data_IF_351380983727
#
_entry.id   IF_351380983727
#
_cell.length_a   1.000
_cell.length_b   1.000
_cell.length_c   1.000
_cell.angle_alpha   90.00
_cell.angle_beta   90.00
_cell.angle_gamma   90.00
#
_symmetry.space_group_name_H-M   'P 1'
#
loop_
_entity.id
_entity.type
_entity.pdbx_description
1 polymer ?
#
# COMPACT_ATOMS: atom_id res chain seq x y z
N UNK A 1 -23.18 -12.60 -12.00
CA UNK A 1 -23.37 -11.69 -10.34
C UNK A 1 -22.36 -10.42 -10.72
N UNK A 2 -22.68 -9.28 -10.30
CA UNK A 2 -21.94 -7.99 -11.29
C UNK A 2 -20.94 -7.51 -9.46
N UNK A 3 -19.83 -7.56 -9.94
CA UNK A 3 -18.78 -7.48 -9.21
C UNK A 3 -18.10 -6.02 -9.48
N UNK A 4 -17.47 -5.39 -8.49
CA UNK A 4 -17.03 -4.08 -8.28
C UNK A 4 -15.68 -3.98 -7.14
N UNK A 5 -14.65 -3.58 -8.00
CA UNK A 5 -13.15 -3.15 -7.53
C UNK A 5 -13.56 -2.19 -6.98
N UNK A 6 -12.60 -1.75 -5.92
CA UNK A 6 -12.38 -0.78 -5.03
C UNK A 6 -10.46 -0.68 -4.58
N UNK A 7 -10.02 0.09 -5.20
CA UNK A 7 -8.49 0.11 -4.76
C UNK A 7 -8.63 1.23 -3.73
N UNK A 8 -8.00 1.26 -2.40
CA UNK A 8 -8.30 1.73 -1.11
C UNK A 8 -6.71 1.71 -0.45
N UNK A 9 -6.01 2.96 -0.39
CA UNK A 9 -4.66 3.06 0.04
C UNK A 9 -4.86 3.94 1.24
N UNK A 10 -5.55 3.16 2.19
CA UNK A 10 -5.59 3.60 3.67
C UNK A 10 -4.53 3.35 4.89
N UNK A 11 -4.34 3.92 5.65
CA UNK A 11 -3.41 4.07 6.82
C UNK A 11 -4.56 3.73 8.28
N UNK A 12 -3.93 2.74 8.86
CA UNK A 12 -4.55 2.12 10.57
C UNK A 12 -5.32 3.01 10.88
N UNK A 13 -5.45 4.56 11.17
CA UNK A 13 -5.66 5.58 11.42
C UNK A 13 -7.01 6.22 10.84
N UNK A 14 -7.10 5.84 9.43
CA UNK A 14 -8.31 6.07 8.93
C UNK A 14 -9.67 4.96 8.75
N UNK A 15 -9.47 4.28 10.10
CA UNK A 15 -9.80 2.79 10.14
C UNK A 15 -11.87 3.21 9.96
N UNK A 16 -12.04 4.60 10.62
CA UNK A 16 -13.50 5.22 10.70
C UNK A 16 -14.07 5.39 9.24
N UNK A 17 -12.81 5.66 8.77
CA UNK A 17 -13.69 6.56 7.07
C UNK A 17 -13.84 5.30 6.40
N UNK A 18 -12.98 4.33 6.39
CA UNK A 18 -13.20 2.32 5.82
C UNK A 18 -14.23 2.61 6.61
N UNK A 19 -14.91 2.38 7.26
CA UNK A 19 -15.80 1.70 8.06
C UNK A 19 -17.45 2.47 7.39
N UNK A 20 -17.03 3.85 7.18
CA UNK A 20 -18.11 4.70 6.82
C UNK A 20 -18.25 4.57 5.36
N UNK A 21 -17.31 3.91 4.62
CA UNK A 21 -17.45 3.66 3.14
C UNK A 21 -17.90 2.33 3.00
N UNK A 22 -17.47 1.63 3.80
CA UNK A 22 -18.18 0.11 3.58
C UNK A 22 -19.57 -0.01 4.19
N UNK A 23 -20.11 0.59 4.96
CA UNK A 23 -21.62 1.49 5.01
C UNK A 23 -22.20 1.78 4.05
N UNK A 24 -21.67 2.60 3.29
CA UNK A 24 -21.74 3.76 2.09
C UNK A 24 -22.22 2.31 1.22
N UNK A 25 -21.76 1.66 0.73
CA UNK A 25 -21.49 0.44 -0.26
C UNK A 25 -22.44 -0.27 -0.41
N UNK A 26 -22.73 -0.90 1.27
CA UNK A 26 -24.21 -1.59 1.78
C UNK A 26 -25.23 -0.85 1.02
N UNK A 27 -25.43 0.36 1.67
CA UNK A 27 -26.73 1.09 1.11
C UNK A 27 -26.81 1.26 -0.12
N UNK A 28 -26.15 1.16 -0.96
CA UNK A 28 -26.06 0.98 -2.48
C UNK A 28 -26.61 -0.56 -2.91
N UNK A 29 -26.25 -1.29 -1.60
CA UNK A 29 -26.66 -3.18 -2.33
C UNK A 29 -25.19 -3.29 -2.52
N UNK A 30 -24.29 -3.22 -2.01
CA UNK A 30 -22.87 -3.86 -2.94
C UNK A 30 -22.13 -4.33 -1.22
N UNK A 31 -22.27 -5.52 -1.50
CA UNK A 31 -21.77 -6.15 -0.04
C UNK A 31 -19.93 -6.80 -0.15
N UNK A 32 -18.98 -6.01 0.95
CA UNK A 32 -18.36 -6.88 0.53
C UNK A 32 -18.11 -8.51 0.42
N UNK A 33 -16.86 -8.69 -0.28
CA UNK A 33 -16.89 -10.17 -0.17
C UNK A 33 -15.48 -10.61 0.16
N UNK A 34 -14.54 -9.94 -0.81
CA UNK A 34 -13.22 -10.26 -0.79
C UNK A 34 -12.21 -9.04 -0.35
N UNK A 35 -10.78 -9.35 0.21
CA UNK A 35 -9.58 -7.94 0.09
C UNK A 35 -8.46 -8.85 0.02
N UNK A 36 -7.78 -8.24 -1.06
CA UNK A 36 -6.37 -8.68 -1.21
C UNK A 36 -5.83 -7.10 -1.58
N UNK A 37 -5.10 -7.38 -0.36
CA UNK A 37 -4.08 -5.84 -0.26
C UNK A 37 -5.26 -4.78 0.38
N UNK A 38 -4.89 -3.44 -0.64
CA UNK A 38 -5.58 -2.87 -0.26
C UNK A 38 -6.75 -2.49 -1.98
N UNK A 39 -7.02 -3.85 -2.37
CA UNK A 39 -8.24 -3.83 -3.37
C UNK A 39 -8.86 -4.54 -2.57
N UNK A 40 -10.59 -4.06 -2.61
CA UNK A 40 -12.02 -4.42 -1.95
C UNK A 40 -12.61 -5.10 -3.02
N UNK A 41 -13.34 -6.12 -3.03
CA UNK A 41 -13.88 -6.92 -3.84
C UNK A 41 -15.58 -6.55 -3.30
N UNK A 42 -16.03 -6.25 -4.15
CA UNK A 42 -17.93 -6.02 -3.76
C UNK A 42 -18.68 -6.74 -4.94
N UNK A 43 -19.81 -7.79 -4.00
CA UNK A 43 -20.81 -8.14 -5.30
C UNK A 43 -21.76 -7.38 -4.92
N UNK A 44 -22.84 -7.63 -5.95
CA UNK A 44 -24.28 -7.54 -5.18
C UNK A 44 -25.17 -7.86 -4.93
N UNK A 45 -25.64 -8.15 -3.27
CA UNK A 45 -26.45 -8.80 -2.31
C UNK A 45 -28.47 -7.78 -2.68
N UNK A 46 -28.99 -8.52 -2.25
CA UNK A 46 -30.01 -8.19 -2.20
C UNK A 46 -30.07 -7.52 -0.60
N UNK A 47 -29.33 -8.28 0.50
CA UNK A 47 -29.47 -7.17 1.79
C UNK A 47 -27.68 -7.73 2.10
N UNK A 48 -27.42 -6.35 1.83
CA UNK A 48 -25.87 -6.52 2.48
C UNK A 48 -25.77 -5.92 4.13
N UNK A 49 -24.87 -6.25 4.98
CA UNK A 49 -24.66 -6.30 5.86
C UNK A 49 -24.77 -4.55 6.49
N UNK A 50 -25.76 -4.40 7.50
CA UNK A 50 -25.80 -2.65 8.19
C UNK A 50 -24.81 -1.97 8.21
N UNK A 51 -24.09 -2.47 9.44
CA UNK A 51 -23.18 -2.28 9.94
C UNK A 51 -21.71 -2.96 9.91
N UNK A 52 -20.75 -2.30 10.02
CA UNK A 52 -19.51 -2.77 9.74
C UNK A 52 -18.42 -1.65 10.86
N UNK A 53 -17.52 -3.41 11.09
CA UNK A 53 -16.63 -2.73 12.13
C UNK A 53 -15.41 -3.30 11.55
N UNK A 54 -13.77 -2.84 11.40
CA UNK A 54 -13.06 -3.06 10.71
C UNK A 54 -11.75 -3.07 11.88
N UNK A 55 -11.00 -3.95 12.04
CA UNK A 55 -9.71 -4.53 13.21
C UNK A 55 -8.94 -4.99 12.61
N UNK A 56 -7.29 -4.13 12.93
CA UNK A 56 -6.19 -4.39 12.38
C UNK A 56 -5.51 -5.59 12.76
N UNK A 57 -5.01 -6.55 12.47
CA UNK A 57 -4.43 -7.77 12.69
C UNK A 57 -3.20 -7.31 13.50
N UNK A 58 -3.49 -6.54 14.60
CA UNK A 58 -1.97 -6.34 15.23
C UNK A 58 -0.98 -7.47 16.53
N UNK A 59 -2.09 -8.47 16.29
CA UNK A 59 -1.19 -9.72 17.20
C UNK A 59 -0.87 -10.74 16.16
N UNK A 60 0.36 -10.79 15.81
CA UNK A 60 0.51 -12.07 15.46
C UNK A 60 0.76 -13.39 15.69
N UNK A 61 0.05 -13.51 17.00
CA UNK A 61 -0.46 -14.72 17.83
C UNK A 61 -1.76 -14.99 17.32
N UNK A 62 -2.22 -15.77 16.40
CA UNK A 62 -3.46 -16.55 15.89
C UNK A 62 -4.14 -16.81 17.07
N UNK A 63 -3.70 -17.54 18.41
CA UNK A 63 -4.42 -17.65 19.75
C UNK A 63 -5.07 -16.06 19.89
N UNK A 64 -4.54 -15.19 20.27
CA UNK A 64 -5.41 -14.00 20.79
C UNK A 64 -6.21 -13.64 19.21
N UNK A 65 -6.03 -13.59 18.37
CA UNK A 65 -6.66 -13.21 17.36
C UNK A 65 -7.68 -14.41 17.81
N UNK A 66 -8.03 -15.68 17.38
CA UNK A 66 -9.22 -16.01 17.59
C UNK A 66 -9.87 -15.83 18.49
N UNK A 67 -9.18 -15.56 19.61
CA UNK A 67 -10.69 -15.54 21.31
C UNK A 67 -10.92 -13.86 21.03
N UNK A 68 -10.12 -13.14 20.00
CA UNK A 68 -10.91 -11.57 19.39
C UNK A 68 -11.95 -11.84 18.82
N UNK A 69 -12.07 -12.81 17.73
CA UNK A 69 -13.08 -13.00 16.50
C UNK A 69 -13.92 -13.48 17.47
N UNK A 70 -13.91 -14.80 18.46
CA UNK A 70 -15.27 -15.04 19.65
C UNK A 70 -15.77 -13.78 20.28
N UNK A 71 -15.24 -13.10 20.53
CA UNK A 71 -15.34 -11.89 21.24
C UNK A 71 -16.47 -10.84 20.52
N UNK A 72 -16.47 -10.92 19.13
CA UNK A 72 -16.80 -9.91 18.36
C UNK A 72 -17.68 -10.71 17.79
N UNK A 73 -17.96 -11.87 17.49
CA UNK A 73 -19.22 -12.84 17.20
C UNK A 73 -20.19 -12.89 18.57
N UNK A 74 -19.76 -12.88 19.74
CA UNK A 74 -20.83 -12.52 20.95
C UNK A 74 -21.34 -10.77 20.93
N UNK A 75 -21.06 -10.63 20.17
CA UNK A 75 -21.50 -8.70 20.28
C UNK A 75 -22.37 -9.24 19.12
N UNK A 76 -22.35 -10.29 17.79
CA UNK A 76 -23.44 -10.11 16.95
C UNK A 76 -22.85 -9.59 15.58
N UNK A 77 -21.59 -9.70 15.76
CA UNK A 77 -20.87 -9.60 14.55
C UNK A 77 -20.65 -10.91 13.43
N UNK A 78 -20.24 -10.84 12.54
CA UNK A 78 -19.61 -11.88 11.68
C UNK A 78 -18.62 -11.87 10.79
N UNK A 79 -17.62 -12.30 10.67
CA UNK A 79 -16.98 -12.02 9.91
C UNK A 79 -16.89 -12.05 8.30
N UNK A 80 -16.61 -11.34 8.19
CA UNK A 80 -16.95 -10.69 6.15
C UNK A 80 -15.83 -11.15 5.22
N UNK A 81 -14.51 -10.52 5.83
CA UNK A 81 -13.40 -10.67 4.73
C UNK A 81 -12.48 -10.11 5.67
N UNK A 82 -11.16 -10.33 5.38
CA UNK A 82 -10.10 -10.08 5.82
C UNK A 82 -8.79 -10.48 5.03
N UNK A 83 -7.65 -9.82 5.37
CA UNK A 83 -6.36 -10.03 4.89
C UNK A 83 -5.35 -10.04 5.88
N UNK A 84 -3.76 -10.10 5.73
CA UNK A 84 -2.91 -10.00 6.87
C UNK A 84 -2.76 -8.55 7.72
N UNK A 85 -3.40 -7.72 7.33
CA UNK A 85 -3.44 -6.19 7.73
C UNK A 85 -4.92 -5.84 8.36
N UNK A 86 -6.11 -6.02 8.01
CA UNK A 86 -6.80 -6.11 8.33
C UNK A 86 -7.80 -7.20 8.59
N UNK A 87 -8.90 -7.49 9.84
CA UNK A 87 -10.03 -8.21 9.30
C UNK A 87 -11.27 -7.16 9.67
N UNK A 88 -12.45 -7.73 8.70
CA UNK A 88 -13.71 -7.01 8.33
C UNK A 88 -15.05 -7.94 8.71
N UNK A 89 -15.82 -7.25 9.75
CA UNK A 89 -17.04 -8.06 10.41
C UNK A 89 -18.16 -7.11 10.13
N UNK A 90 -19.28 -7.70 10.13
CA UNK A 90 -20.20 -6.97 9.82
C UNK A 90 -21.61 -7.54 10.52
N UNK A 91 -22.68 -6.88 10.66
CA UNK A 91 -23.93 -6.97 11.55
C UNK A 91 -25.22 -6.44 10.75
N UNK A 92 -26.34 -7.46 10.96
CA UNK A 92 -27.56 -6.90 10.04
C UNK A 92 -28.27 -6.15 10.47
N UNK A 93 -28.17 -5.91 12.01
CA UNK A 93 -28.39 -4.94 12.80
C UNK A 93 -27.95 -3.70 13.09
N UNK A 94 -28.57 -2.64 13.30
CA UNK A 94 -27.70 -1.28 13.19
C UNK A 94 -27.18 -0.90 14.57
N UNK A 95 -26.41 -1.94 15.42
CA UNK A 95 -26.32 -1.60 16.47
C UNK A 95 -24.80 -0.69 16.13
N UNK A 96 -24.56 0.25 17.39
CA UNK A 96 -24.08 1.00 17.72
C UNK A 96 -22.95 0.48 18.66
N UNK A 97 -22.83 -0.59 19.09
CA UNK A 97 -22.10 -0.95 20.11
C UNK A 97 -20.02 -0.74 19.57
N UNK A 98 -20.21 -0.06 21.09
CA UNK A 98 -18.84 0.22 20.94
C UNK A 98 -17.63 -0.55 21.41
N UNK A 99 -17.29 -1.45 20.57
CA UNK A 99 -16.65 -2.32 20.70
C UNK A 99 -15.49 -2.30 21.13
N UNK A 100 -14.68 -1.06 20.27
CA UNK A 100 -13.76 0.14 20.68
C UNK A 100 -13.68 0.69 22.76
N UNK A 101 -13.19 0.05 23.36
CA UNK A 101 -12.95 1.08 24.19
C UNK A 101 -13.07 2.09 24.29
N UNK A 102 -12.90 2.90 25.31
CA UNK A 102 -12.43 4.50 25.64
C UNK A 102 -11.05 5.06 24.51
N UNK A 103 -11.43 6.05 23.92
CA UNK A 103 -10.71 6.73 22.58
C UNK A 103 -9.63 6.64 22.92
N UNK A 104 -8.60 6.84 24.20
CA UNK A 104 -7.41 7.03 24.34
C UNK A 104 -7.04 5.46 24.65
N UNK A 105 -7.36 4.68 25.26
CA UNK A 105 -6.97 2.86 24.83
C UNK A 105 -6.97 3.09 23.17
N UNK A 106 -7.67 2.82 22.47
CA UNK A 106 -7.64 2.83 21.05
C UNK A 106 -6.62 4.00 20.30
N UNK A 107 -6.46 4.58 20.80
CA UNK A 107 -5.37 6.01 20.64
C UNK A 107 -3.92 4.83 20.94
N UNK A 108 -3.70 4.65 22.02
CA UNK A 108 -2.37 3.56 22.65
C UNK A 108 -2.21 2.77 21.72
N UNK A 109 -3.49 2.10 21.37
CA UNK A 109 -2.92 0.81 20.73
C UNK A 109 -2.62 1.25 19.39
N UNK A 110 -3.27 2.06 18.43
CA UNK A 110 -3.05 2.64 17.24
C UNK A 110 -1.89 3.14 17.33
N UNK A 111 -1.43 4.37 18.08
CA UNK A 111 0.38 4.86 17.85
C UNK A 111 1.05 3.48 18.29
N UNK A 112 1.10 2.64 18.97
CA UNK A 112 1.82 1.58 19.63
C UNK A 112 2.37 1.01 17.98
N UNK A 113 1.40 0.08 17.57
CA UNK A 113 0.91 -0.57 16.28
C UNK A 113 1.27 0.53 14.96
N UNK A 114 1.28 1.23 15.11
CA UNK A 114 1.47 2.37 13.61
C UNK A 114 3.06 2.81 14.03
N UNK A 115 3.67 3.42 14.84
CA UNK A 115 4.56 3.93 14.88
C UNK A 115 5.96 3.28 14.60
N UNK A 116 6.15 2.37 14.54
CA UNK A 116 7.60 1.55 13.94
C UNK A 116 7.48 1.62 12.22
N UNK A 117 6.26 1.30 12.01
CA UNK A 117 5.86 1.32 10.49
C UNK A 117 5.94 2.66 9.81
N UNK A 118 4.92 3.44 10.17
CA UNK A 118 4.90 4.70 9.26
C UNK A 118 6.34 5.51 9.75
N UNK A 119 7.14 5.60 11.16
CA UNK A 119 8.13 6.31 10.89
C UNK A 119 8.80 5.69 10.06
N UNK A 120 9.23 4.38 9.83
CA UNK A 120 10.26 3.65 8.92
C UNK A 120 10.24 4.57 7.75
N UNK A 121 8.68 3.89 7.36
CA UNK A 121 8.22 4.67 6.32
C UNK A 121 8.48 5.94 5.80
N UNK A 122 8.58 6.94 6.49
CA UNK A 122 9.15 8.23 6.98
C UNK A 122 10.73 8.49 6.28
N UNK A 123 11.38 7.80 6.95
CA UNK A 123 12.71 7.92 6.75
C UNK A 123 13.21 6.90 5.36
N UNK A 124 12.37 5.97 4.90
CA UNK A 124 12.73 5.38 3.73
C UNK A 124 12.49 6.28 2.42
N UNK A 125 11.42 6.98 2.50
CA UNK A 125 10.60 8.09 2.07
C UNK A 125 11.67 9.08 1.55
N UNK A 126 12.05 10.14 2.57
CA UNK A 126 13.03 10.84 2.55
C UNK A 126 14.50 10.30 1.98
N UNK A 127 14.76 9.34 2.34
CA UNK A 127 16.19 8.84 1.67
C UNK A 127 16.02 8.57 0.18
N UNK A 128 14.67 8.06 -0.03
CA UNK A 128 14.40 7.77 -1.76
C UNK A 128 14.45 8.98 -2.45
N UNK A 129 13.46 10.38 -2.26
CA UNK A 129 13.89 11.47 -2.39
C UNK A 129 15.31 12.26 -2.52
N UNK A 130 15.83 12.40 -1.19
CA UNK A 130 17.29 12.37 -1.41
C UNK A 130 17.83 12.16 -2.52
N UNK A 131 17.89 10.70 -2.59
CA UNK A 131 19.08 9.71 -3.56
C UNK A 131 18.82 10.17 -5.23
N UNK A 132 17.46 10.54 -5.65
CA UNK A 132 16.67 10.57 -6.34
C UNK A 132 17.00 11.75 -6.69
N UNK A 133 17.17 13.53 -6.07
CA UNK A 133 17.45 14.46 -6.31
C UNK A 133 19.60 13.96 -6.00
N UNK A 134 20.08 13.96 -5.63
CA UNK A 134 20.79 13.44 -6.32
C UNK A 134 21.56 13.08 -7.38
N UNK A 135 20.97 12.13 -7.98
CA UNK A 135 20.83 11.55 -9.35
C UNK A 135 20.53 12.05 -10.68
N UNK A 136 19.57 13.17 -9.77
CA UNK A 136 19.18 14.25 -11.57
C UNK A 136 20.12 15.88 -11.21
N UNK A 137 20.87 16.32 -9.96
CA UNK A 137 22.07 16.92 -10.07
C UNK A 137 23.19 16.38 -10.53
N UNK A 138 23.56 14.95 -10.90
CA UNK A 138 24.36 14.53 -11.10
C UNK A 138 24.94 15.14 -12.54
N UNK A 139 26.10 16.08 -12.91
CA UNK A 139 26.42 16.36 -14.00
C UNK A 139 27.09 15.18 -14.51
N UNK A 140 26.86 15.04 -15.95
CA UNK A 140 27.74 14.28 -17.00
C UNK A 140 27.94 15.07 -17.94
N UNK A 141 29.19 14.64 -18.94
CA UNK A 141 29.53 15.10 -20.23
C UNK A 141 28.61 14.81 -21.18
N UNK A 142 28.28 13.15 -21.38
CA UNK A 142 27.63 12.59 -22.09
C UNK A 142 25.97 12.67 -22.08
N UNK A 143 25.32 13.08 -23.09
CA UNK A 143 23.72 13.60 -23.27
C UNK A 143 22.91 12.56 -22.49
N UNK A 144 23.39 11.45 -23.32
CA UNK A 144 22.74 9.54 -22.89
C UNK A 144 22.31 9.47 -21.06
N UNK A 145 23.74 9.33 -20.99
CA UNK A 145 23.74 9.23 -19.51
C UNK A 145 23.06 10.07 -18.47
N UNK A 146 23.28 11.40 -18.99
CA UNK A 146 22.31 12.60 -18.42
C UNK A 146 20.87 12.32 -18.63
N UNK A 147 20.57 11.95 -19.66
CA UNK A 147 19.15 11.83 -19.93
C UNK A 147 18.54 10.33 -18.56
N UNK A 148 19.49 9.24 -19.19
CA UNK A 148 19.34 7.55 -17.92
C UNK A 148 19.43 8.23 -16.46
N UNK A 149 20.39 8.73 -16.20
CA UNK A 149 20.17 9.52 -15.05
C UNK A 149 18.90 10.54 -13.85
N UNK A 150 18.51 11.14 -15.08
CA UNK A 150 17.59 12.15 -14.83
C UNK A 150 16.00 11.30 -14.48
N UNK A 151 16.06 10.59 -15.20
CA UNK A 151 14.55 9.46 -15.53
C UNK A 151 14.99 8.79 -14.28
N UNK A 152 16.36 7.52 -14.02
CA UNK A 152 16.07 7.27 -12.91
C UNK A 152 15.93 7.99 -11.58
N UNK A 153 16.44 9.40 -11.17
CA UNK A 153 16.42 10.20 -10.02
C UNK A 153 14.63 10.36 -10.05
N UNK A 154 14.22 10.88 -10.94
CA UNK A 154 13.11 11.08 -10.93
C UNK A 154 11.66 10.03 -10.67
N UNK A 155 12.20 8.94 -10.70
CA UNK A 155 11.52 7.31 -10.05
C UNK A 155 11.74 7.45 -9.07
N UNK A 156 12.91 7.26 -8.28
CA UNK A 156 13.67 7.45 -7.01
C UNK A 156 12.47 8.21 -6.26
N UNK A 157 12.22 9.45 -7.19
CA UNK A 157 11.70 10.96 -5.90
C UNK A 157 9.80 9.98 -5.98
N UNK A 158 9.53 9.85 -7.34
CA UNK A 158 8.42 9.10 -6.95
C UNK A 158 8.00 8.35 -5.59
N UNK A 159 9.15 6.94 -5.93
CA UNK A 159 8.69 6.34 -5.08
C UNK A 159 8.95 6.75 -3.38
N UNK A 160 9.57 7.56 -3.17
CA UNK A 160 9.80 8.31 -2.02
C UNK A 160 8.52 9.37 -1.51
N UNK A 161 7.92 9.70 -2.76
CA UNK A 161 6.61 10.77 -2.72
C UNK A 161 5.39 9.51 -2.33
N UNK A 162 5.45 8.28 -2.61
CA UNK A 162 4.58 7.26 -2.09
C UNK A 162 4.80 6.80 -0.66
N UNK A 163 5.80 6.41 -0.36
CA UNK A 163 6.39 6.09 1.11
C UNK A 163 5.51 7.27 2.00
N UNK A 164 6.39 8.59 1.37
CA UNK A 164 5.62 9.77 2.19
C UNK A 164 4.10 9.79 2.39
N UNK A 165 3.22 10.00 1.41
CA UNK A 165 2.16 9.68 1.37
C UNK A 165 1.57 9.15 2.16
N UNK A 166 1.65 7.48 2.53
CA UNK A 166 1.40 6.64 3.04
C UNK A 166 1.45 6.86 5.04
N UNK A 167 2.54 7.38 4.83
CA UNK A 167 3.11 8.17 6.47
C UNK A 167 2.09 9.17 6.88
N UNK A 168 1.65 10.13 6.26
CA UNK A 168 0.74 11.56 6.10
C UNK A 168 -0.07 11.48 6.92
N UNK A 169 -0.92 10.64 7.09
CA UNK A 169 -1.93 10.72 7.96
C UNK A 169 -1.76 9.91 9.46
N UNK A 170 -1.28 9.02 9.39
CA UNK A 170 -0.58 9.05 10.88
C UNK A 170 -0.15 10.09 11.38
N UNK A 171 1.11 10.59 11.10
CA UNK A 171 1.68 11.79 10.78
C UNK A 171 0.53 13.39 11.56
N UNK A 172 -0.19 13.45 10.83
CA UNK A 172 -1.41 14.16 11.13
C UNK A 172 -2.15 13.70 12.49
N UNK A 173 -2.84 12.86 12.73
CA UNK A 173 -3.39 11.73 13.41
C UNK A 173 -3.06 11.99 14.61
N UNK A 174 -1.20 12.08 14.92
CA UNK A 174 -0.79 12.40 15.58
C UNK A 174 -0.42 13.39 16.57
N UNK A 175 -0.62 14.72 15.49
CA UNK A 175 0.36 15.86 15.51
C UNK A 175 -1.19 16.54 16.15
N UNK A 176 -2.48 16.21 15.79
CA UNK A 176 -3.39 17.07 15.93
C UNK A 176 -4.40 16.35 16.65
N UNK A 177 -4.29 15.20 17.09
CA UNK A 177 -5.06 14.03 17.80
C UNK A 177 -6.85 14.02 17.46
N UNK A 178 -7.04 14.91 15.80
CA UNK A 178 -8.47 14.89 15.79
C UNK A 178 -8.03 14.37 14.20
N UNK A 179 -9.36 12.96 13.94
CA UNK A 179 -9.37 12.82 12.66
C UNK A 179 -9.96 13.52 11.84
N UNK A 180 -9.97 14.46 11.47
CA UNK A 180 -10.73 15.13 9.27
C UNK A 180 -10.32 14.46 9.07
N UNK A 181 -9.94 13.20 8.90
CA UNK A 181 -10.09 11.99 6.85
C UNK A 181 -10.97 12.08 6.69
N UNK A 182 -11.17 12.25 5.42
CA UNK A 182 -12.39 11.86 4.63
C UNK A 182 -12.07 10.85 3.32
N UNK A 183 -13.60 10.57 3.30
CA UNK A 183 -13.48 9.25 2.40
C UNK A 183 -12.56 9.96 0.47
N UNK A 184 -12.71 11.15 0.62
CA UNK A 184 -12.10 11.75 -0.69
C UNK A 184 -10.45 11.95 -0.08
N UNK A 185 -10.17 12.01 1.21
CA UNK A 185 -8.21 11.98 1.07
C UNK A 185 -7.62 11.21 0.60
N UNK A 186 -8.61 9.72 1.21
CA UNK A 186 -8.14 7.93 1.05
C UNK A 186 -8.41 8.12 -0.28
N UNK A 187 -9.51 8.60 -1.39
CA UNK A 187 -9.26 8.17 -3.09
C UNK A 187 -8.39 9.08 -3.60
N UNK A 188 -8.23 10.34 -3.10
CA UNK A 188 -7.02 11.00 -3.78
C UNK A 188 -5.95 10.63 -3.50
N UNK A 189 -5.48 10.01 -2.14
CA UNK A 189 -4.12 9.17 -2.64
C UNK A 189 -4.23 7.86 -3.38
N UNK A 190 -5.15 7.24 -3.39
CA UNK A 190 -5.16 5.75 -3.85
C UNK A 190 -5.04 6.26 -5.20
N UNK A 191 -5.67 7.18 -6.15
CA UNK A 191 -5.36 7.47 -7.16
C UNK A 191 -3.40 8.25 -7.69
N UNK A 192 -3.23 9.08 -6.74
CA UNK A 192 -1.86 9.09 -6.84
C UNK A 192 -1.01 8.48 -6.67
N UNK A 193 -1.07 7.29 -5.89
CA UNK A 193 -0.43 5.87 -5.72
C UNK A 193 -0.01 5.13 -6.99
N UNK A 194 -1.36 4.87 -7.86
CA UNK A 194 -1.47 4.25 -9.00
C UNK A 194 -0.70 5.48 -10.04
N UNK A 195 -1.18 6.47 -9.86
CA UNK A 195 -0.47 7.25 -10.83
C UNK A 195 0.87 6.83 -10.69
N UNK A 196 1.88 7.31 -9.90
CA UNK A 196 3.45 6.95 -9.47
C UNK A 196 3.53 5.83 -9.63
N UNK A 197 2.75 4.61 -9.61
CA UNK A 197 3.28 3.18 -9.67
C UNK A 197 3.22 3.17 -11.44
N UNK A 198 2.29 3.43 -12.07
CA UNK A 198 1.88 3.47 -13.59
C UNK A 198 3.51 4.80 -14.16
N UNK A 199 3.49 5.52 -13.53
CA UNK A 199 4.61 6.53 -14.27
C UNK A 199 5.94 5.61 -13.64
N UNK A 200 6.26 5.27 -12.79
CA UNK A 200 7.34 3.87 -12.39
C UNK A 200 7.27 2.83 -13.35
N UNK A 201 6.35 2.15 -13.82
CA UNK A 201 6.66 1.12 -14.57
C UNK A 201 6.81 1.80 -16.16
N UNK A 202 6.11 2.66 -16.94
CA UNK A 202 6.59 3.38 -17.92
C UNK A 202 7.99 3.49 -18.09
N UNK A 203 8.51 4.19 -17.13
CA UNK A 203 10.31 4.44 -17.02
C UNK A 203 10.75 3.21 -16.90
N UNK A 204 10.59 1.83 -16.44
CA UNK A 204 11.00 0.51 -16.38
C UNK A 204 11.24 0.27 -17.67
N UNK A 205 10.04 0.14 -18.55
CA UNK A 205 9.56 -0.19 -19.90
C UNK A 205 10.18 0.79 -20.75
N UNK A 206 10.49 1.68 -20.51
CA UNK A 206 11.88 2.40 -21.50
C UNK A 206 13.29 2.48 -21.46
N UNK A 207 13.71 1.72 -20.32
CA UNK A 207 14.74 1.69 -20.17
C UNK A 207 14.72 -0.23 -20.32
N UNK A 208 13.90 -0.67 -20.02
CA UNK A 208 14.27 -2.23 -19.91
C UNK A 208 15.22 -2.85 -21.63
N UNK A 209 14.87 -2.32 -22.49
CA UNK A 209 15.17 -2.54 -23.80
C UNK A 209 16.95 -2.48 -24.20
N UNK A 210 17.23 -0.86 -23.16
CA UNK A 210 18.58 -0.53 -23.18
C UNK A 210 19.49 -1.87 -22.51
N UNK A 211 19.22 -2.00 -21.57
CA UNK A 211 19.57 -2.75 -20.84
C UNK A 211 19.49 -4.27 -20.94
N UNK A 212 18.40 -4.98 -21.47
CA UNK A 212 18.71 -6.37 -22.58
C UNK A 212 19.64 -6.07 -22.99
N UNK A 213 19.66 -5.11 -24.02
CA UNK A 213 20.74 -5.00 -25.40
C UNK A 213 21.78 -4.84 -24.88
N UNK A 214 22.42 -4.25 -23.99
CA UNK A 214 23.70 -4.27 -23.23
C UNK A 214 24.23 -5.05 -22.65
N UNK A 215 23.17 -5.90 -21.89
CA UNK A 215 23.71 -7.33 -21.08
C UNK A 215 23.96 -8.73 -22.47
N UNK A 216 23.30 -8.44 -23.60
CA UNK A 216 23.70 -9.28 -24.89
C UNK A 216 24.65 -8.88 -25.38
N UNK A 217 24.82 -8.04 -25.26
CA UNK A 217 26.19 -7.36 -25.78
C UNK A 217 27.43 -7.87 -25.18
N UNK A 218 27.49 -7.48 -23.94
CA UNK A 218 28.36 -7.92 -22.97
C UNK A 218 28.83 -9.71 -22.83
N UNK A 219 27.36 -10.55 -23.03
CA UNK A 219 27.72 -11.94 -23.21
C UNK A 219 28.26 -12.42 -24.32
N UNK A 220 28.28 -11.84 -25.55
CA UNK A 220 28.61 -12.32 -26.62
C UNK A 220 30.41 -11.59 -26.90
N UNK A 221 30.56 -10.54 -26.09
CA UNK A 221 32.06 -10.08 -25.76
C UNK A 221 32.72 -11.30 -25.29
N UNK A 222 31.58 -11.93 -23.66
CA UNK A 222 32.62 -12.64 -23.27
C UNK A 222 32.62 -13.90 -23.87
N UNK A 223 31.95 -14.54 -25.05
CA UNK A 223 31.79 -15.82 -25.50
C UNK A 223 33.23 -15.46 -26.35
N UNK A 224 32.82 -14.90 -27.38
CA UNK A 224 34.17 -14.50 -28.14
C UNK A 224 35.36 -14.50 -27.40
N UNK A 225 35.47 -13.89 -26.14
CA UNK A 225 36.84 -14.27 -25.62
C UNK A 225 37.15 -14.89 -25.01
N UNK A 226 36.22 -15.83 -24.59
CA UNK A 226 36.68 -17.58 -24.03
C UNK A 226 37.09 -18.31 -25.42
N UNK A 227 36.08 -17.73 -26.72
CA UNK A 227 36.70 -18.73 -27.69
C UNK A 227 38.34 -18.34 -27.92
N UNK A 228 38.73 -17.02 -27.98
CA UNK A 228 40.09 -16.63 -28.38
C UNK A 228 40.66 -17.36 -27.41
N UNK A 229 40.84 -17.33 -26.06
CA UNK A 229 41.56 -17.90 -24.82
C UNK A 229 41.94 -19.31 -25.42
N UNK A 230 40.48 -20.23 -25.24
CA UNK A 230 40.59 -21.77 -26.23
C UNK A 230 41.10 -21.99 -27.58
N UNK A 231 41.12 -21.26 -28.68
CA UNK A 231 42.04 -20.86 -30.17
C UNK A 231 43.78 -20.92 -29.29
N UNK A 232 43.93 -19.90 -28.63
CA UNK A 232 44.99 -19.55 -27.97
C UNK A 232 45.65 -20.42 -26.84
N UNK A 233 44.95 -21.46 -26.19
CA UNK A 233 45.14 -22.69 -25.06
C UNK A 233 45.93 -23.57 -26.31
N UNK A 234 45.89 -23.88 -27.75
CA UNK A 234 46.03 -24.85 -28.35
C UNK A 234 45.71 -26.10 -27.96
N UNK A 235 44.27 -26.53 -27.86
CA UNK A 235 43.57 -27.82 -27.66
C UNK A 235 42.37 -28.03 -28.62
#
# INVERSE_FOLDING_TARGET
>A
MKTRYAFLYFNICEYKVLETYLRQMAKKGWALDSIFGYIFIFTKKKQPKHTYYVDFNMSRDASKNAQFHDMIEEYGYAYVAGNSLLSVFGSDEDMEIPIRGDDEITYQQLNKAGRWLNWGNLIVGLLWIIIGLLSVFQYYDHVVYRISLMSVGFTQILIGMIWLSVSYPFIQWRMFKKTSFTLWSIQLRSYFVILCTCAFFCTLLLFLPIVVFCSILILLSLLLLLKSLWEASGK
#
